data_IF_742783425770
#
_entry.id   IF_742783425770
#
_cell.length_a   1.000
_cell.length_b   1.000
_cell.length_c   1.000
_cell.angle_alpha   90.00
_cell.angle_beta   90.00
_cell.angle_gamma   90.00
#
_symmetry.space_group_name_H-M   'P 1'
#
loop_
_entity.id
_entity.type
_entity.pdbx_description
1 polymer ?
#
# COMPACT_ATOMS: atom_id res chain seq x y z
N UNK A 1 -1.75 9.12 4.19
CA UNK A 1 -1.52 7.54 4.54
C UNK A 1 -3.08 6.46 4.02
N UNK A 2 -4.33 7.34 4.43
CA UNK A 2 -5.77 6.64 4.48
C UNK A 2 -6.06 6.90 2.69
N UNK A 3 -5.77 7.88 2.62
CA UNK A 3 -5.83 7.76 0.75
C UNK A 3 -5.54 7.19 0.17
N UNK A 4 -4.00 7.11 0.09
CA UNK A 4 -3.24 5.99 -0.71
C UNK A 4 -3.93 4.22 0.06
N UNK A 5 -4.03 4.24 0.81
CA UNK A 5 -4.74 2.53 1.36
C UNK A 5 -6.22 2.66 0.60
N UNK A 6 -6.64 3.19 0.56
CA UNK A 6 -8.19 2.93 -0.19
C UNK A 6 -8.48 2.98 -1.49
N UNK A 7 -7.73 4.14 -1.94
CA UNK A 7 -6.98 3.87 -3.48
C UNK A 7 -6.26 2.87 -4.30
N UNK A 8 -5.04 2.37 -3.49
CA UNK A 8 -4.96 0.44 -4.08
C UNK A 8 -5.78 -0.22 -3.77
N UNK A 9 -6.57 -0.22 -2.33
CA UNK A 9 -6.99 -1.35 -2.08
C UNK A 9 -8.66 -1.33 -3.34
N UNK A 10 -9.44 -0.58 -3.35
CA UNK A 10 -10.26 -0.02 -3.97
C UNK A 10 -9.90 -0.50 -5.36
N UNK A 11 -8.48 -0.12 -6.34
CA UNK A 11 -8.67 0.00 -7.28
C UNK A 11 -7.61 -1.83 -7.81
N UNK A 12 -6.96 -2.13 -7.06
CA UNK A 12 -6.55 -3.89 -7.18
C UNK A 12 -7.84 -4.42 -6.34
N UNK A 13 -8.29 -4.10 -6.04
CA UNK A 13 -9.88 -5.19 -5.67
C UNK A 13 -10.66 -4.98 -6.48
N UNK A 14 -11.26 -3.79 -6.87
CA UNK A 14 -11.72 -3.34 -8.32
C UNK A 14 -11.94 -4.36 -9.57
N UNK A 15 -10.41 -3.68 -9.75
CA UNK A 15 -9.82 -4.65 -10.23
C UNK A 15 -9.71 -5.90 -10.76
N UNK A 16 -9.58 -6.58 -9.26
CA UNK A 16 -9.40 -8.63 -9.61
C UNK A 16 -11.09 -8.89 -9.83
N UNK A 17 -12.28 -8.18 -8.80
CA UNK A 17 -13.58 -8.23 -8.80
C UNK A 17 -13.60 -8.19 -10.57
N UNK A 18 -13.64 -7.16 -11.28
CA UNK A 18 -13.36 -7.16 -12.89
C UNK A 18 -13.46 -8.13 -13.44
N UNK A 19 -12.07 -8.92 -13.24
CA UNK A 19 -11.57 -9.98 -14.08
C UNK A 19 -12.11 -11.58 -13.39
N UNK A 20 -13.21 -11.15 -12.48
CA UNK A 20 -14.56 -12.40 -12.40
C UNK A 20 -13.54 -13.33 -10.77
N UNK A 21 -13.09 -12.72 -10.44
CA UNK A 21 -12.88 -13.11 -8.77
C UNK A 21 -13.37 -13.06 -7.95
N UNK A 22 -13.38 -13.88 -6.72
CA UNK A 22 -14.31 -14.12 -5.79
C UNK A 22 -14.03 -12.76 -4.96
N UNK A 23 -14.81 -12.10 -4.18
CA UNK A 23 -14.85 -11.13 -3.17
C UNK A 23 -13.62 -11.22 -2.16
N UNK A 24 -13.59 -11.98 -1.73
CA UNK A 24 -12.35 -12.50 -0.73
C UNK A 24 -11.09 -12.70 -1.34
N UNK A 25 -11.20 -13.56 -2.41
CA UNK A 25 -9.95 -13.24 -3.12
C UNK A 25 -9.39 -11.77 -3.67
N UNK A 26 -10.81 -10.72 -4.04
CA UNK A 26 -10.25 -9.91 -4.44
C UNK A 26 -9.84 -8.66 -3.58
N UNK A 27 -10.57 -9.00 -2.21
CA UNK A 27 -10.12 -8.32 -0.95
C UNK A 27 -8.33 -8.69 -0.51
N UNK A 28 -8.17 -10.05 -0.59
CA UNK A 28 -6.35 -10.32 -0.27
C UNK A 28 -6.00 -9.94 -1.15
N UNK A 29 -5.87 -9.48 -2.52
CA UNK A 29 -5.25 -9.41 -3.11
C UNK A 29 -4.67 -7.67 -3.48
N UNK A 30 -6.04 -6.60 -3.09
CA UNK A 30 -6.03 -5.54 -2.59
C UNK A 30 -5.36 -5.16 -1.81
N UNK A 31 -5.25 -5.81 -0.56
CA UNK A 31 -4.49 -6.04 0.95
C UNK A 31 -3.08 -6.40 0.54
N UNK A 32 -2.41 -7.32 -0.35
CA UNK A 32 -1.71 -7.33 -0.30
C UNK A 32 -0.17 -6.81 -1.15
N UNK A 33 -1.14 -5.53 -1.93
CA UNK A 33 -0.64 -4.72 -2.85
C UNK A 33 -0.57 -3.11 -1.85
N UNK A 34 -0.90 -3.32 -0.34
CA UNK A 34 -0.92 -1.77 0.16
C UNK A 34 0.31 -2.11 1.09
N UNK A 35 1.85 -3.03 0.95
CA UNK A 35 2.90 -2.33 1.43
C UNK A 35 3.87 -1.57 0.87
N UNK A 36 4.31 -0.59 1.54
CA UNK A 36 5.53 0.05 0.71
C UNK A 36 6.96 -0.75 0.35
N UNK A 37 7.39 -0.73 -0.54
CA UNK A 37 8.30 -1.74 -0.96
C UNK A 37 9.44 -0.87 -0.91
N UNK A 38 11.35 -1.73 -0.57
CA UNK A 38 12.10 -0.98 -1.18
C UNK A 38 12.41 0.33 -1.71
N UNK A 39 11.52 0.29 -3.22
CA UNK A 39 11.70 0.67 -3.93
C UNK A 39 11.12 2.31 -4.04
N UNK A 40 10.57 2.33 -3.32
CA UNK A 40 9.85 3.92 -2.79
C UNK A 40 10.90 4.19 -2.18
N UNK A 41 11.35 3.65 -1.08
CA UNK A 41 12.97 4.15 -0.52
C UNK A 41 14.32 5.33 -1.50
N UNK A 42 14.32 4.11 -2.57
CA UNK A 42 14.97 4.00 -3.32
C UNK A 42 14.94 5.54 -4.62
N UNK A 43 13.37 5.32 -4.89
CA UNK A 43 12.99 6.58 -5.63
C UNK A 43 12.90 8.33 -5.07
N UNK A 44 12.93 7.98 -3.61
CA UNK A 44 13.04 9.18 -2.38
C UNK A 44 14.56 9.31 -2.17
N UNK A 45 15.60 8.56 -2.35
CA UNK A 45 17.09 8.94 -2.55
C UNK A 45 17.14 9.73 -3.54
N UNK A 46 16.93 9.28 -5.04
CA UNK A 46 17.16 9.59 -6.37
C UNK A 46 16.75 11.39 -6.32
N UNK A 47 15.21 11.13 -5.78
CA UNK A 47 14.86 12.60 -5.82
C UNK A 47 15.31 13.24 -4.75
N UNK A 48 15.68 12.95 -3.81
CA UNK A 48 16.50 13.50 -2.99
C UNK A 48 17.83 14.60 -3.57
N UNK A 49 18.91 13.44 -4.13
CA UNK A 49 19.95 13.81 -5.11
C UNK A 49 19.93 14.26 -6.20
N UNK A 50 18.42 14.44 -6.52
CA UNK A 50 18.05 15.85 -7.31
C UNK A 50 18.04 16.60 -7.11
N UNK A 51 17.48 17.33 -6.06
CA UNK A 51 17.00 18.53 -5.35
C UNK A 51 15.93 18.23 -5.36
N UNK A 52 14.85 17.80 -6.08
CA UNK A 52 13.54 17.82 -5.95
C UNK A 52 12.95 17.40 -4.98
N UNK A 53 13.05 16.91 -4.21
CA UNK A 53 12.53 16.46 -2.90
C UNK A 53 13.46 16.88 -1.60
N UNK A 54 12.12 17.47 -0.61
CA UNK A 54 13.07 18.15 0.32
C UNK A 54 13.02 16.51 1.53
N UNK A 55 14.58 16.91 2.11
CA UNK A 55 14.82 15.93 2.94
C UNK A 55 13.92 15.87 4.24
N UNK A 56 12.85 16.51 4.52
CA UNK A 56 11.48 16.10 5.58
C UNK A 56 10.41 15.03 4.61
N UNK A 57 10.98 15.11 3.74
CA UNK A 57 9.54 14.11 2.69
C UNK A 57 10.16 12.93 3.28
N UNK A 58 11.55 12.16 3.39
CA UNK A 58 12.21 11.26 3.70
C UNK A 58 10.86 10.03 4.90
N UNK A 59 11.60 10.69 6.45
CA UNK A 59 11.07 10.33 7.53
C UNK A 59 9.44 10.54 7.22
N UNK A 60 9.03 11.62 6.76
CA UNK A 60 7.32 11.17 6.10
C UNK A 60 7.14 9.91 5.67
N UNK A 61 7.82 9.92 4.50
CA UNK A 61 7.33 8.29 3.74
C UNK A 61 7.74 7.27 4.62
N UNK A 62 9.07 7.34 5.75
CA UNK A 62 9.39 5.97 6.33
C UNK A 62 7.97 5.98 7.34
N UNK A 63 7.71 6.89 7.83
CA UNK A 63 6.56 6.63 9.11
C UNK A 63 5.25 6.20 8.26
N UNK A 64 4.51 6.89 7.21
CA UNK A 64 3.79 5.95 6.03
C UNK A 64 3.93 4.48 6.11
N UNK A 65 4.87 3.96 5.89
CA UNK A 65 5.58 2.85 5.34
C UNK A 65 5.89 1.98 6.37
N UNK A 66 5.89 2.38 7.59
CA UNK A 66 5.91 1.49 8.94
C UNK A 66 4.50 1.18 9.62
N UNK A 67 3.65 2.41 9.36
CA UNK A 67 2.11 2.46 9.76
C UNK A 67 1.37 1.35 8.62
N UNK A 68 1.48 1.58 7.49
CA UNK A 68 1.17 0.70 6.54
C UNK A 68 1.72 -0.85 6.30
N UNK A 69 2.99 -0.99 6.87
CA UNK A 69 3.26 -2.61 7.15
C UNK A 69 2.57 -3.23 8.02
N UNK A 70 2.74 -2.16 9.61
CA UNK A 70 1.65 -2.82 10.49
C UNK A 70 0.13 -2.85 10.10
N UNK A 71 -0.41 -2.41 9.42
CA UNK A 71 -1.96 -2.66 9.48
C UNK A 71 -2.22 -3.85 8.49
N UNK A 72 -1.22 -3.50 7.65
CA UNK A 72 -1.72 -5.00 6.60
C UNK A 72 -1.69 -6.28 7.16
N UNK A 73 -0.80 -7.08 7.95
CA UNK A 73 -1.25 -8.19 8.14
C UNK A 73 -2.86 -8.15 9.07
N UNK A 74 -2.72 -6.72 9.84
CA UNK A 74 -4.35 -6.90 10.31
C UNK A 74 -5.54 -6.67 9.87
N UNK A 75 -5.60 -6.36 8.74
CA UNK A 75 -6.96 -6.12 7.34
C UNK A 75 -6.83 -7.11 6.62
N UNK A 76 -5.49 -8.22 6.72
CA UNK A 76 -5.56 -9.24 5.74
C UNK A 76 -6.17 -10.60 6.82
N UNK A 77 -6.29 -10.29 8.16
CA UNK A 77 -6.17 -11.26 8.98
C UNK A 77 -8.15 -11.14 8.81
N UNK A 78 -8.42 -9.95 9.00
CA UNK A 78 -9.96 -9.86 8.86
C UNK A 78 -10.73 -10.06 7.53
N UNK A 79 -9.78 -10.15 6.28
CA UNK A 79 -10.38 -10.45 5.52
C UNK A 79 -10.43 -12.11 5.30
N UNK A 80 -9.77 -12.76 6.16
CA UNK A 80 -9.77 -13.89 6.38
C UNK A 80 -11.14 -14.66 6.94
N UNK A 81 -11.36 -13.76 7.95
CA UNK A 81 -12.64 -13.98 9.02
C UNK A 81 -14.18 -13.58 8.11
N UNK A 82 -13.98 -12.52 6.84
CA UNK A 82 -15.31 -12.30 6.12
C UNK A 82 -15.30 -12.84 5.31
N UNK A 83 -14.98 -13.75 5.03
CA UNK A 83 -14.94 -14.96 3.73
C UNK A 83 -14.81 -16.35 4.26
#
# INVERSE_FOLDING_TARGET
TLTMMSAKMLGCGLGTRAFGYDASTSLRVGLGMIQIGEFAFIVMKVGEDLGVISPLLFPTIGVVAVITTFLTPYLIKLSYEIG
#
